data_IF_139961634642
#
_entry.id   IF_139961634642
#
_cell.length_a   1.000
_cell.length_b   1.000
_cell.length_c   1.000
_cell.angle_alpha   90.00
_cell.angle_beta   90.00
_cell.angle_gamma   90.00
#
_symmetry.space_group_name_H-M   'P 1'
#
loop_
_entity.id
_entity.type
_entity.pdbx_description
1 polymer ?
#
# COMPACT_ATOMS: atom_id res chain seq x y z
N UNK A 1 21.81 15.60 17.01
CA UNK A 1 20.95 13.90 16.81
C UNK A 1 20.14 13.24 15.91
N UNK A 2 20.78 12.46 15.49
CA UNK A 2 20.20 11.57 14.50
C UNK A 2 18.90 11.07 15.22
N UNK A 3 17.54 11.27 14.78
CA UNK A 3 15.87 10.74 15.35
C UNK A 3 16.16 9.05 14.99
N UNK A 4 16.63 8.45 15.99
CA UNK A 4 16.60 6.70 15.65
C UNK A 4 15.05 6.14 14.98
N UNK A 5 13.92 7.16 15.30
CA UNK A 5 12.72 6.62 14.72
C UNK A 5 12.60 6.83 13.06
N UNK A 6 13.27 8.27 13.10
CA UNK A 6 13.44 8.54 11.04
C UNK A 6 14.33 7.41 10.73
N UNK A 7 15.57 6.82 10.82
CA UNK A 7 16.69 5.96 10.78
C UNK A 7 15.75 4.60 10.47
N UNK A 8 14.68 3.87 11.58
CA UNK A 8 14.05 2.70 10.98
C UNK A 8 12.70 2.85 9.76
N UNK A 9 12.19 4.07 9.60
CA UNK A 9 11.40 4.68 8.91
C UNK A 9 12.05 4.70 7.14
N UNK A 10 13.49 5.01 7.04
CA UNK A 10 14.01 5.02 5.91
C UNK A 10 14.15 3.49 5.66
N UNK A 11 14.94 2.74 6.53
CA UNK A 11 14.79 1.43 6.39
C UNK A 11 13.80 0.45 5.61
N UNK A 12 12.69 1.13 6.03
CA UNK A 12 11.27 0.18 5.87
C UNK A 12 11.06 1.09 4.29
N UNK A 13 11.57 1.97 3.85
CA UNK A 13 11.08 2.53 2.55
C UNK A 13 12.12 1.78 1.48
N UNK A 14 13.55 1.89 2.18
CA UNK A 14 14.06 1.01 1.48
C UNK A 14 14.02 -0.24 0.86
N UNK A 15 13.24 -0.91 2.10
CA UNK A 15 12.70 -2.50 1.77
C UNK A 15 11.86 -2.27 0.91
N UNK A 16 10.75 -1.55 0.68
CA UNK A 16 9.66 -1.40 -0.56
C UNK A 16 10.29 -0.73 -1.55
N UNK A 17 10.89 -0.02 -1.59
CA UNK A 17 11.79 0.16 -3.03
C UNK A 17 12.69 -0.39 -3.91
N UNK A 18 13.08 -1.88 -2.84
CA UNK A 18 14.14 -2.69 -3.29
C UNK A 18 13.64 -3.95 -3.09
N UNK A 19 12.29 -4.00 -3.24
CA UNK A 19 11.63 -5.40 -2.94
C UNK A 19 12.36 -6.45 -1.93
N UNK A 20 12.96 -6.01 -0.95
CA UNK A 20 13.94 -6.28 0.23
C UNK A 20 12.41 -7.38 0.99
N UNK A 21 12.16 -8.77 0.78
CA UNK A 21 11.17 -9.40 1.62
C UNK A 21 11.60 -9.21 3.14
N UNK A 22 11.00 -9.37 3.94
CA UNK A 22 11.22 -9.58 5.42
C UNK A 22 12.17 -10.08 6.24
N UNK A 23 12.00 -11.72 5.11
CA UNK A 23 12.93 -12.87 5.67
C UNK A 23 14.47 -12.47 5.15
N UNK A 24 14.63 -11.60 3.85
CA UNK A 24 15.72 -11.58 3.25
C UNK A 24 16.55 -10.28 4.62
N UNK A 25 15.31 -9.09 4.81
CA UNK A 25 16.18 -8.05 6.06
C UNK A 25 16.28 -8.89 7.17
N UNK A 26 15.96 -9.83 7.18
CA UNK A 26 16.11 -10.77 8.61
C UNK A 26 17.46 -11.51 8.67
N UNK A 27 17.87 -12.02 7.39
CA UNK A 27 18.95 -12.66 6.87
C UNK A 27 20.44 -11.79 7.28
N UNK A 28 20.03 -10.34 6.35
CA UNK A 28 21.02 -9.45 6.78
C UNK A 28 21.11 -9.03 8.13
N UNK A 29 20.17 -8.62 8.79
CA UNK A 29 20.34 -8.13 10.02
C UNK A 29 21.10 -9.18 10.93
N UNK A 30 20.94 -10.30 10.87
CA UNK A 30 21.50 -11.70 11.10
C UNK A 30 23.20 -11.46 11.41
N UNK A 31 23.64 -10.77 10.08
CA UNK A 31 24.72 -11.26 9.33
C UNK A 31 25.52 -9.73 10.58
N UNK A 32 24.76 -8.51 10.01
CA UNK A 32 25.32 -7.18 10.54
C UNK A 32 25.19 -6.93 11.54
N UNK A 33 25.68 -6.48 12.67
CA UNK A 33 25.36 -5.95 14.14
C UNK A 33 24.74 -4.29 13.80
N UNK A 34 25.62 -3.29 12.91
CA UNK A 34 24.88 -2.51 13.25
C UNK A 34 23.51 -2.19 12.29
N UNK A 35 22.90 -3.25 11.78
CA UNK A 35 21.60 -3.17 11.63
C UNK A 35 20.27 -3.58 12.42
N UNK A 36 19.41 -2.64 12.13
CA UNK A 36 18.15 -3.00 13.59
C UNK A 36 17.87 -4.48 13.36
N UNK A 37 17.41 -5.04 14.58
CA UNK A 37 16.76 -6.51 14.58
C UNK A 37 15.25 -5.51 14.06
N UNK A 38 14.53 -7.14 13.80
CA UNK A 38 13.50 -7.16 13.15
C UNK A 38 12.44 -6.49 13.66
N UNK A 39 12.36 -6.55 15.29
CA UNK A 39 11.18 -6.32 15.96
C UNK A 39 11.15 -4.67 15.98
N UNK A 40 12.36 -3.68 15.52
CA UNK A 40 12.61 -2.11 15.98
C UNK A 40 11.82 -1.95 14.15
N UNK A 41 11.86 -2.75 13.34
CA UNK A 41 11.51 -2.16 12.05
C UNK A 41 9.82 -2.76 11.78
N UNK A 42 9.67 -4.13 12.43
CA UNK A 42 7.92 -3.86 12.39
C UNK A 42 7.20 -2.78 12.58
N UNK A 43 7.90 -2.37 14.65
CA UNK A 43 7.20 -1.11 14.73
C UNK A 43 7.23 0.29 13.88
N UNK A 44 8.25 0.37 13.18
CA UNK A 44 7.83 1.39 12.29
C UNK A 44 6.88 1.55 10.95
N UNK A 45 7.03 0.04 10.51
CA UNK A 45 6.45 -0.31 9.41
C UNK A 45 4.84 -0.40 9.81
N UNK A 46 4.58 -0.55 10.98
CA UNK A 46 2.86 -0.58 11.63
C UNK A 46 2.58 0.97 11.67
N UNK A 47 3.40 1.94 12.29
CA UNK A 47 3.10 3.13 12.70
C UNK A 47 3.27 3.57 11.07
N UNK A 48 3.52 2.83 9.72
CA UNK A 48 3.75 3.71 8.55
C UNK A 48 2.33 3.25 8.01
N UNK A 49 2.08 2.22 7.93
CA UNK A 49 0.58 2.06 7.61
C UNK A 49 -0.65 2.43 8.32
N UNK A 50 -0.50 3.01 9.60
CA UNK A 50 -1.53 3.92 9.99
C UNK A 50 -1.65 4.91 9.73
N UNK A 51 -0.23 5.75 9.09
CA UNK A 51 -0.18 6.99 8.39
C UNK A 51 -0.76 6.75 6.93
N UNK A 52 -0.22 5.92 6.61
CA UNK A 52 -1.11 5.42 4.94
C UNK A 52 -2.37 5.12 5.26
N UNK A 53 -2.80 4.47 6.01
CA UNK A 53 -4.65 4.29 6.27
C UNK A 53 -5.01 5.16 6.51
N UNK A 54 -4.92 6.60 7.03
CA UNK A 54 -5.22 7.96 7.74
C UNK A 54 -5.01 9.07 6.52
N UNK A 55 -4.21 9.06 5.62
CA UNK A 55 -3.99 10.08 5.04
C UNK A 55 -4.65 9.25 3.33
N UNK A 56 -4.61 7.88 2.91
CA UNK A 56 -5.52 7.42 1.81
C UNK A 56 -6.51 6.62 2.44
N UNK A 57 -7.69 6.70 2.60
CA UNK A 57 -8.20 5.62 3.27
C UNK A 57 -8.58 4.77 2.38
N UNK A 58 -8.59 3.27 2.49
CA UNK A 58 -9.10 2.61 1.39
C UNK A 58 -10.24 2.07 1.66
N UNK A 59 -11.91 2.92 1.31
CA UNK A 59 -12.90 2.27 0.96
C UNK A 59 -13.09 1.21 0.27
N UNK A 60 -13.72 0.13 0.91
CA UNK A 60 -14.73 -0.91 -0.35
C UNK A 60 -15.93 -0.11 -0.76
N UNK A 61 -16.03 -0.24 -2.41
CA UNK A 61 -17.36 0.31 -2.86
C UNK A 61 -17.73 -1.04 -3.44
N UNK A 62 -19.26 -1.67 -3.46
CA UNK A 62 -19.30 -2.60 -3.91
C UNK A 62 -20.13 -1.95 -5.55
N UNK A 63 -19.08 -2.68 -7.05
CA UNK A 63 -19.72 -2.26 -8.14
C UNK A 63 -20.77 -2.75 -8.54
N UNK A 64 -21.48 -3.72 -7.76
CA UNK A 64 -22.79 -4.12 -8.25
C UNK A 64 -23.89 -3.19 -8.08
N UNK A 65 -23.60 -1.90 -6.96
CA UNK A 65 -24.67 -1.24 -6.84
C UNK A 65 -24.25 0.62 -7.63
N UNK A 66 -23.33 0.37 -8.90
CA UNK A 66 -23.04 1.21 -9.96
C UNK A 66 -24.27 1.19 -10.97
N UNK A 67 -25.28 1.57 -11.31
CA UNK A 67 -26.17 1.85 -12.01
C UNK A 67 -25.47 2.40 -13.14
N UNK A 68 -25.24 1.07 -14.20
CA UNK A 68 -25.12 1.37 -15.57
C UNK A 68 -25.76 2.88 -16.14
N UNK A 69 -25.85 3.88 -16.06
CA UNK A 69 -26.50 4.85 -17.16
C UNK A 69 -25.84 3.85 -18.57
N UNK A 70 -27.20 3.49 -19.01
CA UNK A 70 -27.34 3.25 -20.21
C UNK A 70 -28.15 3.70 -20.97
N UNK A 71 -27.61 5.26 -21.80
CA UNK A 71 -27.79 6.18 -22.56
C UNK A 71 -27.95 5.61 -23.61
N UNK A 72 -28.77 4.45 -23.79
CA UNK A 72 -29.40 3.55 -25.43
C UNK A 72 -30.21 4.47 -25.69
N UNK A 73 -29.64 5.52 -26.95
CA UNK A 73 -30.55 6.32 -27.33
C UNK A 73 -31.34 5.15 -28.15
N UNK A 74 -32.69 5.00 -28.24
CA UNK A 74 -33.78 4.69 -29.00
C UNK A 74 -33.76 5.26 -30.45
N UNK A 75 -33.02 4.38 -31.14
CA UNK A 75 -32.84 5.10 -32.77
C UNK A 75 -34.57 4.18 -32.97
N UNK A 76 -35.61 4.74 -33.09
CA UNK A 76 -36.63 3.80 -33.50
C UNK A 76 -36.56 4.49 -35.30
N UNK A 77 -36.11 3.26 -35.66
CA UNK A 77 -36.37 2.97 -37.07
C UNK A 77 -37.44 2.52 -37.37
N UNK A 78 -38.54 3.71 -37.62
CA UNK A 78 -40.07 2.87 -38.50
C UNK A 78 -39.42 2.37 -40.06
N UNK A 79 -39.27 1.10 -40.03
CA UNK A 79 -39.80 0.11 -41.50
C UNK A 79 -41.48 0.24 -41.65
N UNK A 80 -41.87 0.88 -42.98
CA UNK A 80 -42.64 0.79 -43.75
C UNK A 80 -42.81 -0.52 -44.32
N UNK A 81 -43.72 -1.14 -44.27
CA UNK A 81 -44.36 -2.41 -44.87
C UNK A 81 -44.58 -2.37 -46.18
#
# INVERSE_FOLDING_TARGET
IRNKNNNYLAIVKAMDELYIFHSGYRTLAAIENEIPREYAISNAKNQLNNQMNNAIPIYLFNITNCKYDDNSDHLTGNVDY
#
